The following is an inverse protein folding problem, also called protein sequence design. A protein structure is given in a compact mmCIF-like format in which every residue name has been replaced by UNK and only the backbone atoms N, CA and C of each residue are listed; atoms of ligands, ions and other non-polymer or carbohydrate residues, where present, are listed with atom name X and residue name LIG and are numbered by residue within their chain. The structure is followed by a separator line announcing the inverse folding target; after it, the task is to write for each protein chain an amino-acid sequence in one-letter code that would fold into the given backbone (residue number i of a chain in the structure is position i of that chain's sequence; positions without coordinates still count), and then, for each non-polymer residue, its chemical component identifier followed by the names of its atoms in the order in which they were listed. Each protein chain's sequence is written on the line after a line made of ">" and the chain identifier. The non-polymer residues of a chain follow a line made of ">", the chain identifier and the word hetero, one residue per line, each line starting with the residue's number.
data_IF_336508051801
#
_entry.id   IF_336508051801
#
_cell.length_a   1.000
_cell.length_b   1.000
_cell.length_c   1.000
_cell.angle_alpha   90.00
_cell.angle_beta   90.00
_cell.angle_gamma   90.00
#
_symmetry.space_group_name_H-M   'P 1'
#
loop_
_entity.id
_entity.type
_entity.pdbx_description
1 polymer ?
#
# COMPACT_ATOMS: atom_id res chain seq x y z
N UNK A 1 -20.18 -62.88 -43.85
CA UNK A 1 -18.49 -63.69 -43.89
C UNK A 1 -17.33 -62.06 -43.42
N UNK A 2 -16.42 -62.67 -42.40
CA UNK A 2 -15.41 -61.80 -41.80
C UNK A 2 -15.91 -61.15 -40.40
N UNK A 3 -15.03 -62.01 -39.63
CA UNK A 3 -14.26 -62.26 -38.58
C UNK A 3 -12.90 -61.06 -38.73
N UNK A 4 -12.88 -60.60 -37.20
CA UNK A 4 -11.94 -60.45 -36.48
C UNK A 4 -10.23 -59.92 -36.62
N UNK A 5 -9.41 -59.08 -36.09
CA UNK A 5 -8.63 -59.17 -34.64
C UNK A 5 -8.73 -57.99 -33.93
N UNK A 6 -8.57 -58.37 -32.50
CA UNK A 6 -7.25 -57.98 -32.05
C UNK A 6 -6.71 -56.59 -31.59
N UNK A 7 -6.73 -56.30 -30.78
CA UNK A 7 -6.11 -55.76 -28.76
C UNK A 7 -4.83 -54.80 -28.83
N UNK A 8 -4.04 -54.39 -27.83
CA UNK A 8 -4.43 -54.25 -26.49
C UNK A 8 -3.36 -52.74 -26.10
N UNK A 9 -3.43 -52.04 -25.09
CA UNK A 9 -2.66 -50.79 -24.61
C UNK A 9 -3.39 -51.17 -22.72
N UNK A 10 -2.05 -51.88 -22.46
CA UNK A 10 -2.23 -51.41 -20.92
C UNK A 10 -1.16 -49.86 -20.46
N UNK A 11 -1.72 -49.05 -19.49
CA UNK A 11 -1.02 -48.21 -18.87
C UNK A 11 -1.11 -47.67 -17.55
N UNK A 12 -0.09 -48.92 -16.70
CA UNK A 12 0.37 -48.25 -16.06
C UNK A 12 -0.04 -47.63 -15.10
N UNK A 13 -0.19 -48.37 -13.70
CA UNK A 13 1.15 -48.21 -12.16
C UNK A 13 1.74 -46.53 -12.45
N UNK A 14 1.03 -45.91 -11.32
CA UNK A 14 1.45 -45.21 -10.34
C UNK A 14 0.89 -44.78 -9.29
N UNK A 15 1.09 -45.96 -7.89
CA UNK A 15 1.08 -45.06 -7.05
C UNK A 15 2.36 -45.20 -6.68
N UNK A 16 2.55 -43.89 -6.25
CA UNK A 16 3.67 -43.25 -4.56
C UNK A 16 4.09 -42.12 -4.75
N UNK A 17 3.67 -41.08 -3.88
CA UNK A 17 4.77 -40.20 -3.47
C UNK A 17 4.87 -38.58 -4.00
N UNK A 18 4.45 -37.56 -3.51
CA UNK A 18 3.95 -37.25 -2.06
C UNK A 18 3.11 -35.93 -1.40
N UNK A 19 2.32 -36.21 -0.57
CA UNK A 19 1.54 -34.89 -0.15
C UNK A 19 2.12 -34.14 0.36
N UNK A 20 3.45 -33.34 -0.07
CA UNK A 20 4.49 -32.30 0.04
C UNK A 20 4.68 -31.45 -0.31
N UNK A 21 3.39 -30.96 -1.47
CA UNK A 21 3.98 -29.44 -2.18
C UNK A 21 2.77 -28.47 -0.98
N UNK A 22 2.07 -28.50 -0.43
CA UNK A 22 1.12 -27.91 0.16
C UNK A 22 1.84 -26.94 1.61
N UNK A 23 3.13 -27.35 1.89
CA UNK A 23 3.55 -26.57 2.79
C UNK A 23 4.66 -25.55 2.49
N UNK A 24 5.07 -26.03 1.27
CA UNK A 24 6.12 -24.86 0.67
C UNK A 24 5.73 -23.85 -0.08
N UNK A 25 4.24 -23.67 -0.85
CA UNK A 25 3.40 -22.58 -1.13
C UNK A 25 2.78 -22.05 -0.36
N UNK A 26 2.59 -22.47 1.33
CA UNK A 26 2.61 -20.84 2.08
C UNK A 26 3.38 -20.32 2.86
N UNK A 27 4.79 -21.13 2.61
CA UNK A 27 5.76 -20.54 3.91
C UNK A 27 6.49 -19.72 2.70
N UNK A 28 6.36 -19.71 1.62
CA UNK A 28 6.65 -18.73 0.16
C UNK A 28 5.72 -17.57 0.33
N UNK A 29 4.35 -17.57 0.11
CA UNK A 29 3.35 -16.73 0.46
C UNK A 29 3.65 -15.68 1.32
N UNK A 30 4.07 -16.62 2.53
CA UNK A 30 3.60 -15.91 4.15
C UNK A 30 4.82 -15.08 4.14
N UNK A 31 5.97 -15.75 3.72
CA UNK A 31 7.36 -15.07 3.62
C UNK A 31 7.61 -13.65 2.50
N UNK A 32 6.75 -13.88 1.24
CA UNK A 32 6.53 -12.90 0.44
C UNK A 32 5.62 -11.58 1.05
N UNK A 33 4.81 -12.36 1.72
CA UNK A 33 4.12 -11.04 2.28
C UNK A 33 4.35 -10.46 3.78
N UNK A 34 5.18 -10.89 4.38
CA UNK A 34 6.13 -10.45 5.36
C UNK A 34 7.48 -9.28 5.00
N UNK A 35 7.88 -9.92 3.69
CA UNK A 35 8.81 -9.17 3.36
C UNK A 35 8.39 -8.05 2.41
N UNK A 36 7.30 -8.05 1.66
CA UNK A 36 6.19 -6.83 1.34
C UNK A 36 5.91 -6.00 2.14
N UNK A 37 5.18 -6.49 3.74
CA UNK A 37 5.37 -5.43 4.73
C UNK A 37 6.13 -4.88 5.64
N UNK A 38 7.19 -5.39 5.80
CA UNK A 38 8.75 -5.28 6.47
C UNK A 38 9.15 -3.88 5.33
N UNK A 39 9.14 -3.96 4.28
CA UNK A 39 9.71 -3.02 3.40
C UNK A 39 8.83 -1.78 2.83
N UNK A 40 7.84 -2.02 3.37
CA UNK A 40 6.32 -0.71 3.25
C UNK A 40 6.60 0.20 4.91
N UNK A 41 7.02 -1.18 5.72
CA UNK A 41 7.09 -0.42 7.03
C UNK A 41 8.75 0.70 6.98
N UNK A 42 9.42 -0.08 6.44
CA UNK A 42 11.02 0.43 6.30
C UNK A 42 10.94 1.69 5.48
N UNK A 43 10.21 1.86 4.50
CA UNK A 43 10.29 2.64 3.02
C UNK A 43 9.31 3.74 4.04
N UNK A 44 8.34 3.61 4.73
CA UNK A 44 7.54 4.55 5.66
C UNK A 44 8.64 5.45 6.76
N UNK A 45 9.09 4.29 7.60
CA UNK A 45 10.24 5.22 8.39
C UNK A 45 11.11 5.96 7.85
N UNK A 46 11.61 5.88 6.54
CA UNK A 46 12.50 6.64 6.07
C UNK A 46 12.43 8.26 5.50
N UNK A 47 11.32 7.73 5.00
CA UNK A 47 10.18 9.24 4.69
C UNK A 47 10.21 10.26 6.43
N UNK A 48 9.49 9.61 7.20
CA UNK A 48 9.57 10.16 8.66
C UNK A 48 10.58 10.89 9.07
N UNK A 49 11.58 10.15 8.74
CA UNK A 49 13.32 10.30 9.20
C UNK A 49 13.49 11.72 7.89
N UNK A 50 12.99 11.52 7.11
CA UNK A 50 13.34 12.40 6.32
C UNK A 50 12.53 13.94 6.50
N UNK A 51 11.43 14.11 6.44
CA UNK A 51 10.53 14.82 7.03
C UNK A 51 10.98 15.26 8.09
N UNK A 52 11.69 14.77 9.40
CA UNK A 52 12.12 15.16 10.62
C UNK A 52 13.56 15.89 10.08
N UNK A 53 14.36 15.86 9.62
CA UNK A 53 15.32 16.44 8.96
C UNK A 53 15.30 17.72 8.16
N UNK A 54 14.27 18.09 7.47
CA UNK A 54 13.99 18.59 5.76
C UNK A 54 14.15 20.19 6.60
N UNK A 55 13.91 20.34 7.91
CA UNK A 55 13.37 21.88 7.90
C UNK A 55 12.11 22.62 7.39
N UNK A 56 12.58 23.95 6.86
CA UNK A 56 12.01 24.51 6.26
C UNK A 56 9.98 24.24 5.79
N UNK A 57 9.24 24.48 7.38
CA UNK A 57 7.79 24.17 7.17
C UNK A 57 7.25 25.53 7.10
N UNK A 58 7.95 26.60 6.65
CA UNK A 58 7.70 28.13 5.94
C UNK A 58 8.07 27.99 4.00
N UNK A 59 7.82 26.94 3.82
CA UNK A 59 8.45 27.09 2.38
C UNK A 59 6.85 27.39 1.58
N UNK A 60 6.88 28.03 0.60
CA UNK A 60 5.70 28.60 -0.45
C UNK A 60 5.37 27.01 -1.08
N UNK A 61 5.97 26.37 -0.96
CA UNK A 61 5.52 24.70 -1.80
C UNK A 61 4.51 24.25 0.15
N UNK A 62 5.45 24.14 0.92
CA UNK A 62 4.28 23.92 1.95
C UNK A 62 3.09 24.39 1.99
N UNK A 63 3.03 25.39 2.55
CA UNK A 63 2.27 26.55 2.35
C UNK A 63 1.00 26.17 0.97
N UNK A 64 1.27 26.46 -0.24
CA UNK A 64 0.19 25.89 -1.38
C UNK A 64 0.16 24.36 -0.91
N UNK A 65 0.86 23.51 -0.78
CA UNK A 65 0.33 22.04 -0.42
C UNK A 65 -0.80 22.12 0.62
N UNK A 66 -0.12 22.43 1.56
CA UNK A 66 -1.10 22.72 2.78
C UNK A 66 -2.79 23.21 2.44
N UNK A 67 -2.80 24.16 1.65
CA UNK A 67 -3.71 24.94 1.55
C UNK A 67 -4.56 23.76 0.59
N UNK A 68 -3.83 23.71 -0.43
CA UNK A 68 -4.48 22.95 -1.76
C UNK A 68 -5.10 21.42 -0.63
N UNK A 69 -4.34 20.56 -0.04
CA UNK A 69 -5.13 19.32 0.96
C UNK A 69 -6.13 19.85 1.90
N UNK A 70 -5.98 20.92 2.52
CA UNK A 70 -6.79 21.67 3.66
C UNK A 70 -8.38 21.70 2.45
N UNK A 71 -8.06 22.53 1.96
CA UNK A 71 -9.34 22.32 0.69
C UNK A 71 -9.95 20.91 0.73
N UNK A 72 -8.98 20.10 -0.10
CA UNK A 72 -9.39 18.64 -0.83
C UNK A 72 -10.43 18.11 0.72
N UNK A 73 -9.59 18.42 1.48
CA UNK A 73 -10.07 17.25 2.61
C UNK A 73 -11.41 18.21 3.16
N UNK A 74 -11.16 19.35 3.32
CA UNK A 74 -13.11 19.84 3.37
C UNK A 74 -13.64 19.73 2.57
N UNK A 75 -13.79 19.34 0.80
CA UNK A 75 -14.97 19.32 -0.31
C UNK A 75 -15.00 17.56 -0.01
N UNK A 76 -13.84 16.76 0.31
CA UNK A 76 -14.43 15.07 1.17
C UNK A 76 -14.69 14.74 2.31
N UNK A 77 -15.12 15.72 3.45
CA UNK A 77 -15.56 14.92 4.58
C UNK A 77 -16.73 14.26 4.55
N UNK A 78 -16.54 12.99 5.30
CA UNK A 78 -17.80 12.10 5.67
C UNK A 78 -17.49 11.72 6.88
N UNK A 79 -18.69 11.33 7.66
CA UNK A 79 -18.81 10.46 9.09
C UNK A 79 -17.92 9.82 9.05
N UNK A 80 -17.40 8.86 7.89
CA UNK A 80 -16.72 7.77 8.62
C UNK A 80 -15.14 7.62 7.85
N UNK A 81 -14.84 8.85 7.92
CA UNK A 81 -13.45 9.46 7.61
C UNK A 81 -12.36 10.51 8.28
N UNK A 82 -12.15 10.65 8.93
CA UNK A 82 -11.13 11.76 9.77
C UNK A 82 -9.70 12.06 9.28
N UNK A 83 -9.72 13.01 9.62
CA UNK A 83 -8.38 13.97 9.40
C UNK A 83 -7.67 14.45 10.84
N UNK A 84 -6.65 12.89 11.02
CA UNK A 84 -6.38 13.46 12.39
C UNK A 84 -4.78 14.44 12.23
N UNK A 85 -4.15 14.19 11.00
CA UNK A 85 -2.95 14.92 11.60
C UNK A 85 -2.48 15.56 9.58
N UNK A 86 -2.54 16.65 9.62
CA UNK A 86 -1.68 17.12 8.36
C UNK A 86 -0.07 17.42 8.71
N UNK A 87 1.07 16.99 8.45
CA UNK A 87 2.36 17.55 8.70
C UNK A 87 3.14 18.03 7.20
N UNK A 88 3.63 19.12 7.21
CA UNK A 88 4.62 19.07 6.37
C UNK A 88 5.51 19.75 6.35
N UNK A 89 6.79 19.27 5.88
CA UNK A 89 8.62 19.54 5.71
C UNK A 89 8.63 20.23 4.21
N UNK A 90 10.14 20.61 4.25
CA UNK A 90 10.49 21.13 2.87
C UNK A 90 10.01 20.06 2.08
N UNK A 91 10.58 18.70 2.15
CA UNK A 91 10.53 17.98 1.06
C UNK A 91 9.33 17.22 1.12
N UNK A 92 8.30 16.59 2.21
CA UNK A 92 7.20 16.00 2.08
C UNK A 92 6.24 16.78 2.99
N UNK A 93 5.08 16.15 2.67
CA UNK A 93 3.94 16.27 3.03
C UNK A 93 3.24 15.06 3.25
N UNK A 94 2.66 14.69 5.13
CA UNK A 94 2.25 13.52 5.47
C UNK A 94 0.70 13.89 5.51
N UNK A 95 -0.44 12.98 5.46
CA UNK A 95 -1.92 13.21 6.07
C UNK A 95 -2.05 11.38 6.35
N UNK A 96 -2.49 11.61 7.81
CA UNK A 96 -3.37 10.44 8.55
C UNK A 96 -4.76 10.49 8.34
N UNK A 97 -5.13 9.62 7.94
CA UNK A 97 -6.34 9.38 8.26
C UNK A 97 -6.93 8.46 8.79
N UNK A 98 -7.84 8.55 9.73
CA UNK A 98 -8.65 7.53 10.52
C UNK A 98 -10.06 6.92 9.60
N UNK A 99 -10.16 5.70 9.34
CA UNK A 99 -11.83 5.32 8.99
C UNK A 99 -12.21 4.15 9.58
N UNK A 100 -13.51 4.44 9.67
CA UNK A 100 -14.24 3.87 10.43
C UNK A 100 -13.77 2.53 10.50
N UNK A 101 -13.90 1.88 9.39
CA UNK A 101 -13.51 0.24 8.76
C UNK A 101 -13.16 0.50 7.59
N UNK A 102 -12.51 -0.86 7.01
CA UNK A 102 -11.70 -0.74 5.62
C UNK A 102 -12.83 -0.31 4.29
N UNK A 103 -14.31 -0.42 4.29
CA UNK A 103 -15.02 -0.11 3.05
C UNK A 103 -14.98 1.32 3.41
N UNK A 104 -14.76 1.97 4.30
CA UNK A 104 -14.57 3.52 4.51
C UNK A 104 -13.12 3.87 3.69
N UNK A 105 -12.36 3.12 4.04
CA UNK A 105 -11.26 3.42 3.20
C UNK A 105 -10.22 3.02 1.78
N UNK A 106 -11.41 2.10 1.22
CA UNK A 106 -11.61 1.73 0.23
C UNK A 106 -12.56 3.12 -0.54
N UNK A 107 -13.29 3.38 -0.50
CA UNK A 107 -14.26 4.56 -0.61
C UNK A 107 -13.66 6.04 -0.93
N UNK A 108 -12.71 6.19 0.26
CA UNK A 108 -12.19 7.21 0.54
C UNK A 108 -11.02 7.45 -0.46
N UNK A 109 -10.23 6.07 -0.84
CA UNK A 109 -9.29 6.41 -2.22
C UNK A 109 -9.55 6.49 -3.44
N UNK A 110 -11.16 5.70 -3.49
CA UNK A 110 -11.73 6.04 -4.61
C UNK A 110 -12.01 7.48 -5.28
N UNK A 111 -12.66 8.31 -4.03
CA UNK A 111 -12.76 9.32 -4.10
C UNK A 111 -11.80 10.62 -4.66
N UNK A 112 -10.41 10.40 -3.51
CA UNK A 112 -9.25 10.62 -3.95
C UNK A 112 -8.53 10.72 -4.88
N UNK A 113 -8.54 9.51 -5.87
CA UNK A 113 -8.11 9.05 -7.07
C UNK A 113 -8.02 10.11 -7.83
N UNK A 114 -7.25 10.61 -8.26
CA UNK A 114 -7.07 11.87 -9.53
C UNK A 114 -7.56 13.12 -9.10
N UNK A 115 -7.85 13.62 -7.83
CA UNK A 115 -8.35 14.94 -7.65
C UNK A 115 -6.82 16.14 -7.04
N UNK A 116 -7.17 16.98 -7.10
CA UNK A 116 -6.10 18.07 -6.40
C UNK A 116 -5.85 17.64 -5.55
N UNK A 117 -4.69 18.06 -4.94
CA UNK A 117 -3.65 17.48 -3.75
C UNK A 117 -3.28 16.43 -3.29
N UNK A 118 -3.85 14.85 -3.79
CA UNK A 118 -3.57 13.72 -3.97
C UNK A 118 -2.97 12.98 -5.50
N UNK A 119 -3.66 13.85 -6.68
CA UNK A 119 -2.53 13.79 -7.69
C UNK A 119 -0.80 14.00 -7.73
N UNK A 120 -0.21 14.73 -6.96
CA UNK A 120 1.29 14.54 -7.04
C UNK A 120 1.79 13.47 -6.77
N UNK A 121 3.02 13.54 -7.22
CA UNK A 121 4.03 12.07 -6.77
C UNK A 121 3.73 11.86 -5.20
N UNK A 122 3.36 10.48 -4.89
CA UNK A 122 2.63 10.54 -3.69
C UNK A 122 2.73 9.20 -3.57
N UNK A 123 2.68 8.34 -2.22
CA UNK A 123 2.59 7.27 -2.15
C UNK A 123 1.95 6.87 -0.65
N UNK A 124 0.86 5.86 -0.58
CA UNK A 124 -0.40 5.55 0.66
C UNK A 124 0.13 4.13 1.02
N UNK A 125 0.24 4.33 2.55
CA UNK A 125 0.22 3.02 3.22
C UNK A 125 -0.88 3.15 3.80
N UNK A 126 -1.33 1.90 3.46
CA UNK A 126 -2.71 1.19 4.86
C UNK A 126 -2.22 0.09 5.50
N UNK A 127 -2.85 0.50 7.27
CA UNK A 127 -2.88 -0.36 7.60
C UNK A 127 -4.51 -0.57 7.94
N UNK A 128 -4.64 -1.45 9.05
CA UNK A 128 -5.90 -1.86 10.05
C UNK A 128 -5.58 -2.42 11.43
N UNK A 129 -6.53 -1.40 12.00
CA UNK A 129 -6.25 -2.01 13.70
C UNK A 129 -7.18 -3.24 14.36
N UNK A 130 -6.58 -3.44 15.06
CA UNK A 130 -7.30 -4.77 15.50
C UNK A 130 -9.02 -4.50 15.95
N UNK A 131 -9.12 -3.23 16.27
CA UNK A 131 -10.49 -2.77 16.72
C UNK A 131 -11.01 -2.63 15.39
N UNK A 132 -11.37 -2.88 14.53
CA UNK A 132 -11.53 -2.70 13.05
C UNK A 132 -11.79 -1.45 12.15
N UNK A 133 -11.04 -0.66 13.16
CA UNK A 133 -10.38 0.75 12.17
C UNK A 133 -9.62 0.26 11.52
N UNK A 134 -9.16 1.86 10.60
CA UNK A 134 -8.50 1.76 9.23
C UNK A 134 -7.83 2.91 9.07
N UNK A 135 -6.41 2.90 8.86
CA UNK A 135 -5.70 3.98 8.82
C UNK A 135 -4.90 4.12 7.34
N UNK A 136 -4.73 5.43 6.97
CA UNK A 136 -4.47 5.62 5.69
C UNK A 136 -3.47 6.61 5.77
N UNK A 137 -2.08 6.07 5.38
CA UNK A 137 -0.93 7.32 5.89
C UNK A 137 -0.74 7.75 3.85
N UNK A 138 -0.38 8.98 3.82
CA UNK A 138 0.01 9.35 2.63
C UNK A 138 1.00 10.35 2.57
N UNK A 139 1.51 10.14 2.09
CA UNK A 139 2.84 10.83 1.87
C UNK A 139 2.74 11.79 0.43
N UNK A 140 2.79 13.16 0.07
CA UNK A 140 3.07 13.46 -1.09
C UNK A 140 4.59 14.00 -1.26
N UNK A 141 5.34 14.44 -1.87
CA UNK A 141 6.75 14.58 -2.12
C UNK A 141 6.38 16.07 -2.56
N UNK A 142 7.32 16.54 -2.48
CA UNK A 142 7.83 17.88 -2.85
C UNK A 142 7.89 17.51 -4.88
N UNK A 143 8.27 17.98 -5.55
CA UNK A 143 8.49 17.92 -6.98
C UNK A 143 10.17 17.72 -7.00
N UNK A 144 10.90 18.57 -6.48
CA UNK A 144 12.45 18.93 -6.58
C UNK A 144 13.12 18.19 -5.54
N UNK A 145 12.38 17.26 -5.15
CA UNK A 145 13.17 16.22 -4.17
C UNK A 145 12.87 15.10 -4.21
N UNK A 146 13.92 13.84 -4.30
CA UNK A 146 13.53 12.55 -4.59
C UNK A 146 12.82 11.51 -3.73
N UNK A 147 12.79 10.31 -3.96
CA UNK A 147 12.11 9.41 -2.88
C UNK A 147 13.21 9.02 -2.14
N UNK A 148 13.20 8.67 -1.03
CA UNK A 148 14.11 7.69 0.06
C UNK A 148 14.74 6.87 -0.95
N UNK A 149 15.79 6.41 -1.28
CA UNK A 149 16.33 5.18 -1.38
C UNK A 149 16.51 4.34 -0.60
N UNK A 150 16.30 3.20 -0.58
CA UNK A 150 16.60 2.17 0.43
C UNK A 150 17.47 1.26 -0.47
N UNK A 151 19.19 1.39 0.56
CA UNK A 151 20.08 0.79 0.17
C UNK A 151 19.65 -0.83 0.06
N UNK A 152 19.67 -1.40 -1.57
CA UNK A 152 19.54 -2.90 -1.68
C UNK A 152 20.78 -3.54 -0.73
N UNK A 153 20.12 -4.43 0.44
CA UNK A 153 20.76 -4.86 1.37
C UNK A 153 21.19 -6.63 0.48
#
# INVERSE_FOLDING_TARGET
>A
MHRFPSRPVAALLLACLPLLASAASRSASSEETTLLRQQRQTQRQDIEQAMRNAGGRDSDWVAATRQQLSQSMATLRDDRTRLVELDCAANYCRLVLTHSGIAAQQDMLERTAGKPGFSLPGMAHLENNEDGTAVTYVYLRNPAVEWPVHPAS
#
